data_IF_650586524188
#
_entry.id   IF_650586524188
#
_cell.length_a   1.000
_cell.length_b   1.000
_cell.length_c   1.000
_cell.angle_alpha   90.00
_cell.angle_beta   90.00
_cell.angle_gamma   90.00
#
_symmetry.space_group_name_H-M   'P 1'
#
loop_
_entity.id
_entity.type
_entity.pdbx_description
1 polymer ?
#
# COMPACT_ATOMS: atom_id res chain seq x y z
N UNK A 1 -14.65 -19.05 -33.19
CA UNK A 1 -14.04 -18.16 -32.25
C UNK A 1 -14.32 -17.76 -30.82
N UNK A 2 -13.87 -18.62 -30.05
CA UNK A 2 -14.44 -17.61 -28.76
C UNK A 2 -12.78 -17.91 -28.08
N UNK A 3 -12.50 -16.46 -28.12
CA UNK A 3 -11.51 -15.14 -26.75
C UNK A 3 -11.95 -15.55 -25.70
N UNK A 4 -11.91 -16.68 -25.21
CA UNK A 4 -12.41 -16.90 -23.65
C UNK A 4 -11.21 -16.25 -22.86
N UNK A 5 -11.35 -15.19 -22.20
CA UNK A 5 -10.74 -14.26 -20.99
C UNK A 5 -9.24 -14.43 -21.12
N UNK A 6 -8.86 -13.42 -21.97
CA UNK A 6 -8.13 -12.09 -21.44
C UNK A 6 -8.83 -11.26 -20.11
N UNK A 7 -8.09 -10.26 -19.28
CA UNK A 7 -9.10 -8.95 -18.93
C UNK A 7 -9.18 -9.76 -17.51
N UNK A 8 -9.00 -9.98 -16.06
CA UNK A 8 -9.42 -9.69 -15.37
C UNK A 8 -8.20 -9.40 -14.19
N UNK A 9 -7.14 -9.04 -14.73
CA UNK A 9 -5.87 -9.09 -13.92
C UNK A 9 -6.12 -7.87 -12.53
N UNK A 10 -6.35 -8.41 -11.54
CA UNK A 10 -6.77 -7.65 -10.27
C UNK A 10 -8.62 -7.30 -10.48
N UNK A 11 -9.33 -7.45 -9.65
CA UNK A 11 -10.45 -7.00 -9.58
C UNK A 11 -10.77 -5.75 -8.69
N UNK A 12 -11.26 -4.78 -9.59
CA UNK A 12 -11.83 -3.52 -9.14
C UNK A 12 -11.93 -2.92 -8.11
N UNK A 13 -12.40 -4.07 -7.01
CA UNK A 13 -12.32 -3.81 -5.38
C UNK A 13 -11.06 -3.88 -4.58
N UNK A 14 -10.23 -4.87 -5.21
CA UNK A 14 -8.86 -4.90 -5.14
C UNK A 14 -7.97 -3.55 -5.00
N UNK A 15 -8.25 -3.25 -6.44
CA UNK A 15 -7.36 -1.98 -6.74
C UNK A 15 -7.67 -0.78 -5.95
N UNK A 16 -9.32 -0.49 -5.87
CA UNK A 16 -9.38 0.22 -4.78
C UNK A 16 -8.78 0.40 -3.80
N UNK A 17 -9.11 -0.79 -3.02
CA UNK A 17 -8.83 -0.96 -1.50
C UNK A 17 -6.69 -0.49 -1.63
N UNK A 18 -6.46 -1.04 -2.55
CA UNK A 18 -4.46 -1.02 -2.49
C UNK A 18 -4.41 0.30 -2.75
N UNK A 19 -5.38 1.09 -3.56
CA UNK A 19 -4.99 2.77 -3.83
C UNK A 19 -5.01 3.59 -2.66
N UNK A 20 -6.19 2.83 -1.68
CA UNK A 20 -6.49 3.97 -0.13
C UNK A 20 -5.44 3.59 0.73
N UNK A 21 -5.26 2.14 1.14
CA UNK A 21 -3.36 1.71 1.55
C UNK A 21 -2.55 2.03 1.57
N UNK A 22 -1.96 2.74 -0.13
CA UNK A 22 -0.75 2.96 -0.09
C UNK A 22 -0.78 4.77 -0.30
N UNK A 23 -1.87 5.15 -0.42
CA UNK A 23 -1.62 6.77 -0.03
C UNK A 23 -1.56 7.58 1.36
N UNK A 24 -1.66 6.51 1.95
CA UNK A 24 -2.02 6.62 3.45
C UNK A 24 -0.17 7.02 3.99
N UNK A 25 0.86 5.75 4.30
CA UNK A 25 1.86 5.53 4.28
C UNK A 25 2.92 6.62 3.16
N UNK A 26 2.13 6.83 2.16
CA UNK A 26 2.99 7.86 0.89
C UNK A 26 3.00 9.25 1.66
N UNK A 27 1.84 9.33 2.30
CA UNK A 27 1.61 11.03 2.43
C UNK A 27 2.39 11.40 3.87
N UNK A 28 2.59 10.18 4.77
CA UNK A 28 3.21 9.95 5.69
C UNK A 28 4.67 10.24 5.96
N UNK A 29 5.20 9.66 4.82
CA UNK A 29 6.59 9.75 4.35
C UNK A 29 6.95 10.78 3.82
N UNK A 30 5.80 11.71 2.92
CA UNK A 30 6.14 12.64 2.50
C UNK A 30 6.32 14.02 3.63
N UNK A 31 5.53 13.80 4.01
CA UNK A 31 5.42 14.67 5.79
C UNK A 31 6.48 14.95 6.15
N UNK A 32 6.50 13.47 7.26
CA UNK A 32 8.07 13.70 7.60
C UNK A 32 9.54 13.99 6.64
N UNK A 33 9.73 13.15 5.38
CA UNK A 33 10.71 14.05 4.71
C UNK A 33 10.49 15.31 4.68
N UNK A 34 9.80 16.10 4.25
CA UNK A 34 9.73 17.82 4.52
C UNK A 34 9.86 18.30 5.88
N UNK A 35 9.36 17.48 6.99
CA UNK A 35 9.99 18.04 8.33
C UNK A 35 11.66 18.00 8.32
N UNK A 36 12.09 16.94 7.94
CA UNK A 36 13.25 16.66 7.82
C UNK A 36 14.36 17.31 7.25
N UNK A 37 13.68 17.68 6.00
CA UNK A 37 14.18 18.82 5.01
C UNK A 37 14.54 19.98 5.76
N UNK A 38 13.17 20.66 5.90
CA UNK A 38 12.68 22.23 5.98
C UNK A 38 13.28 22.23 7.59
N UNK A 39 13.65 21.64 8.55
CA UNK A 39 14.47 21.48 9.77
C UNK A 39 15.69 21.17 10.50
N UNK A 40 16.23 21.82 9.92
CA UNK A 40 17.76 21.08 9.90
C UNK A 40 18.21 20.96 11.47
N UNK A 41 17.92 22.10 12.52
CA UNK A 41 17.78 22.21 13.83
C UNK A 41 17.28 21.14 15.10
N UNK A 42 16.71 20.27 14.22
CA UNK A 42 15.85 19.29 14.89
C UNK A 42 16.36 18.85 15.83
N UNK A 43 16.14 18.75 17.64
CA UNK A 43 16.82 18.04 18.35
C UNK A 43 16.92 16.36 17.93
N UNK A 44 17.74 16.15 17.98
CA UNK A 44 18.69 14.48 18.00
C UNK A 44 16.95 13.43 17.67
N UNK A 45 16.49 13.33 19.42
CA UNK A 45 15.09 12.39 19.43
C UNK A 45 14.29 12.50 18.29
N UNK A 46 13.86 13.93 17.94
CA UNK A 46 12.58 14.61 17.20
C UNK A 46 13.41 13.93 15.72
N UNK A 47 14.25 14.00 15.39
CA UNK A 47 14.49 13.33 14.36
C UNK A 47 14.82 12.11 13.83
N UNK A 48 15.29 11.48 14.97
CA UNK A 48 14.88 9.75 15.22
C UNK A 48 13.21 9.57 14.74
N UNK A 49 12.63 10.06 15.62
CA UNK A 49 10.72 10.12 15.48
C UNK A 49 10.98 10.07 13.48
N UNK A 50 11.29 10.84 13.61
CA UNK A 50 10.84 11.03 11.43
C UNK A 50 11.53 10.34 10.87
N UNK A 51 12.66 9.67 11.04
CA UNK A 51 13.18 8.45 10.67
C UNK A 51 12.66 7.56 10.53
N UNK A 52 13.03 7.32 11.75
CA UNK A 52 11.46 5.73 12.47
C UNK A 52 10.53 5.78 11.49
N UNK A 53 9.82 6.85 11.58
CA UNK A 53 8.22 7.28 10.86
C UNK A 53 8.53 6.87 9.23
N UNK A 54 9.84 7.37 8.44
CA UNK A 54 10.08 6.78 7.31
C UNK A 54 10.13 4.96 7.01
N UNK A 55 11.04 4.42 8.15
CA UNK A 55 11.42 3.29 8.42
C UNK A 55 10.17 2.62 8.05
N UNK A 56 9.12 2.77 9.21
CA UNK A 56 8.05 2.12 9.52
C UNK A 56 6.83 1.67 7.86
N UNK A 57 6.85 3.36 7.55
CA UNK A 57 6.09 3.77 6.48
C UNK A 57 6.54 2.51 4.91
N UNK A 58 8.16 2.59 4.99
CA UNK A 58 8.60 1.71 3.92
C UNK A 58 8.59 0.01 4.44
N UNK A 59 8.56 -0.50 5.62
CA UNK A 59 7.57 -1.82 5.42
C UNK A 59 6.31 -1.95 5.56
N UNK A 60 5.68 -0.79 5.86
CA UNK A 60 4.15 -1.26 5.57
C UNK A 60 4.24 -0.72 3.81
N UNK A 61 4.62 -0.37 3.47
CA UNK A 61 4.34 -0.38 1.67
C UNK A 61 5.47 -1.44 0.76
N UNK A 62 5.95 -1.86 1.77
CA UNK A 62 6.16 -3.31 1.04
C UNK A 62 5.38 -4.61 1.50
N UNK A 63 4.88 -4.41 2.36
CA UNK A 63 3.59 -5.31 2.77
C UNK A 63 2.28 -5.09 1.50
N UNK A 64 1.88 -3.95 1.47
CA UNK A 64 1.07 -3.75 0.72
C UNK A 64 1.26 -4.15 -0.81
N UNK A 65 2.42 -3.83 -1.27
CA UNK A 65 2.86 -4.30 -2.60
C UNK A 65 2.94 -5.95 -2.11
N UNK A 66 3.51 -6.47 -1.95
CA UNK A 66 3.11 -8.11 -1.62
C UNK A 66 1.64 -8.04 -1.32
N UNK A 67 1.05 -7.83 -0.86
CA UNK A 67 -0.41 -8.13 -1.00
C UNK A 67 -1.07 -7.78 -2.41
N UNK A 68 -0.61 -7.18 -2.90
CA UNK A 68 -1.23 -6.40 -3.96
C UNK A 68 -0.50 -7.41 -5.57
N UNK A 69 0.91 -8.15 -5.74
CA UNK A 69 1.44 -9.20 -6.27
C UNK A 69 0.73 -10.22 -6.01
N UNK A 70 0.66 -10.81 -4.66
CA UNK A 70 -0.21 -11.86 -4.14
C UNK A 70 -2.22 -12.08 -5.09
N UNK A 71 -2.43 -10.99 -4.87
CA UNK A 71 -3.98 -10.38 -5.67
C UNK A 71 -3.95 -10.95 -7.26
N UNK A 72 -3.17 -9.96 -7.50
CA UNK A 72 -2.58 -9.97 -9.17
C UNK A 72 -2.31 -11.81 -9.97
N UNK A 73 -1.47 -12.79 -8.99
CA UNK A 73 -1.36 -13.85 -8.76
C UNK A 73 -2.23 -14.75 -8.82
N UNK A 74 -3.51 -14.60 -8.38
CA UNK A 74 -4.86 -15.44 -8.12
C UNK A 74 -4.68 -15.70 -6.71
N UNK A 75 -3.87 -15.13 -5.70
CA UNK A 75 -3.88 -16.08 -4.17
C UNK A 75 -4.50 -14.79 -3.50
N UNK A 76 -5.50 -14.91 -3.04
CA UNK A 76 -6.19 -14.18 -2.28
C UNK A 76 -5.35 -13.51 -1.31
N UNK A 77 -4.73 -12.26 -1.04
CA UNK A 77 -3.98 -11.91 0.81
C UNK A 77 -4.96 -12.44 1.63
N UNK A 78 -3.89 -13.03 2.21
CA UNK A 78 -4.19 -13.28 3.76
C UNK A 78 -4.97 -12.79 4.64
N UNK A 79 -5.77 -11.57 4.85
CA UNK A 79 -6.35 -10.81 5.38
C UNK A 79 -7.08 -10.16 4.63
N UNK A 80 -7.76 -9.78 3.44
CA UNK A 80 -8.83 -9.18 2.98
C UNK A 80 -10.27 -9.12 2.85
N UNK A 81 -11.19 -9.90 2.78
CA UNK A 81 -12.57 -10.71 2.66
C UNK A 81 -13.11 -9.45 1.26
N UNK A 82 -12.75 -7.99 1.25
CA UNK A 82 -13.58 -7.12 0.17
C UNK A 82 -13.08 -7.81 -1.20
N UNK A 83 -11.87 -8.82 -1.23
CA UNK A 83 -11.42 -8.74 -2.76
C UNK A 83 -12.02 -10.12 -3.02
N UNK A 84 -12.65 -10.62 -1.99
CA UNK A 84 -13.28 -11.91 -2.34
C UNK A 84 -15.04 -12.12 -2.93
N UNK A 85 -15.27 -11.15 -3.86
CA UNK A 85 -16.78 -10.97 -4.10
C UNK A 85 -16.47 -11.40 -5.60
N UNK A 86 -17.12 -12.45 -6.74
CA UNK A 86 -17.58 -12.68 -7.53
C UNK A 86 -18.98 -13.13 -7.60
N UNK A 87 -20.15 -12.88 -7.51
CA UNK A 87 -21.45 -12.70 -7.46
C UNK A 87 -22.34 -13.07 -6.58
N UNK A 88 -22.69 -12.14 -5.87
CA UNK A 88 -23.20 -11.96 -5.10
C UNK A 88 -24.88 -12.67 -5.39
N UNK A 89 -25.27 -13.72 -5.37
CA UNK A 89 -27.02 -14.48 -5.72
C UNK A 89 -26.74 -15.28 -4.86
#
# INVERSE_FOLDING_TARGET
MTVTRSDNFMPEPCRSLFEHELKTPLTSMRSAAEILRDNQDLPPAERDRFLDALIEDNVRLEAIINRMLSAAQGHPPSASPDCLQPGRA
#
